data_IF_950860982268
#
_entry.id   IF_950860982268
#
_cell.length_a   1.000
_cell.length_b   1.000
_cell.length_c   1.000
_cell.angle_alpha   90.00
_cell.angle_beta   90.00
_cell.angle_gamma   90.00
#
_symmetry.space_group_name_H-M   'P 1'
#
loop_
_entity.id
_entity.type
_entity.pdbx_description
1 polymer ?
#
# COMPACT_ATOMS: atom_id res chain seq x y z
N UNK A 1 -8.29 -17.93 58.31
CA UNK A 1 -7.71 -19.23 58.00
C UNK A 1 -8.05 -19.72 56.39
N UNK A 2 -6.99 -18.37 55.92
CA UNK A 2 -6.17 -19.64 55.04
C UNK A 2 -6.39 -19.67 53.64
N UNK A 3 -5.45 -18.99 53.23
CA UNK A 3 -5.40 -18.34 51.17
C UNK A 3 -5.57 -19.68 50.72
N UNK A 4 -6.05 -19.86 49.20
CA UNK A 4 -5.86 -21.26 48.56
C UNK A 4 -5.47 -20.79 47.15
N UNK A 5 -4.03 -20.24 47.36
CA UNK A 5 -2.70 -20.31 45.63
C UNK A 5 -2.88 -21.00 45.15
N UNK A 6 -3.45 -21.37 44.08
CA UNK A 6 -3.36 -22.28 42.84
C UNK A 6 -2.25 -21.74 42.10
N UNK A 7 -0.88 -22.37 41.78
CA UNK A 7 0.08 -22.04 41.08
C UNK A 7 -0.16 -22.87 39.97
N UNK A 8 0.22 -21.71 38.83
CA UNK A 8 0.36 -22.26 37.45
C UNK A 8 1.90 -22.83 37.06
N UNK A 9 1.81 -23.86 36.34
CA UNK A 9 3.73 -25.14 36.47
C UNK A 9 4.03 -24.17 34.77
N UNK A 10 5.01 -23.70 34.86
CA UNK A 10 6.05 -23.17 33.84
C UNK A 10 6.35 -24.10 33.12
N UNK A 11 6.21 -23.65 31.77
CA UNK A 11 6.96 -25.12 30.61
C UNK A 11 9.00 -24.85 30.45
N UNK A 12 9.78 -25.05 31.13
CA UNK A 12 11.06 -24.97 30.72
C UNK A 12 11.47 -24.68 29.53
N UNK A 13 12.60 -24.47 29.64
CA UNK A 13 13.49 -24.09 28.15
C UNK A 13 14.15 -25.38 28.19
N UNK A 14 14.13 -26.28 26.87
CA UNK A 14 14.90 -27.41 26.42
C UNK A 14 15.97 -27.08 25.42
N UNK A 15 17.30 -26.75 25.90
CA UNK A 15 18.32 -26.48 24.87
C UNK A 15 18.52 -27.70 23.82
N UNK A 16 19.31 -27.36 22.43
CA UNK A 16 20.29 -27.99 21.67
C UNK A 16 19.70 -29.37 20.99
N UNK A 17 19.70 -29.63 19.76
CA UNK A 17 19.70 -30.34 19.12
C UNK A 17 19.81 -30.08 17.57
N UNK A 18 20.06 -29.41 16.42
CA UNK A 18 21.71 -30.15 16.27
C UNK A 18 20.87 -31.45 14.99
N UNK A 19 21.36 -30.26 13.51
CA UNK A 19 20.56 -31.35 13.00
C UNK A 19 21.67 -30.92 11.76
N UNK A 20 22.13 -32.31 10.95
CA UNK A 20 23.29 -31.52 9.86
C UNK A 20 22.89 -31.05 8.63
N UNK A 21 23.25 -29.61 7.95
CA UNK A 21 23.38 -29.16 6.75
C UNK A 21 23.85 -30.05 5.58
N UNK A 22 23.38 -30.85 4.73
CA UNK A 22 24.09 -30.84 3.67
C UNK A 22 24.89 -30.30 2.42
N UNK A 23 25.64 -30.59 2.26
CA UNK A 23 26.50 -29.85 1.36
C UNK A 23 26.15 -30.74 -0.07
N UNK A 24 25.41 -29.78 -0.82
CA UNK A 24 25.34 -30.18 -2.36
C UNK A 24 25.96 -28.98 -3.01
N UNK A 25 26.72 -29.66 -3.10
CA UNK A 25 27.49 -29.35 -4.84
C UNK A 25 27.11 -28.30 -5.93
N UNK A 26 27.86 -27.02 -6.00
CA UNK A 26 28.45 -26.20 -6.92
C UNK A 26 28.00 -27.16 -8.07
N UNK A 27 27.43 -27.20 -9.09
CA UNK A 27 27.51 -27.93 -10.42
C UNK A 27 27.82 -26.31 -11.48
N UNK A 28 28.76 -25.66 -11.80
CA UNK A 28 28.40 -25.10 -12.96
C UNK A 28 29.24 -26.08 -13.64
N UNK A 29 28.93 -26.20 -15.37
CA UNK A 29 29.59 -25.12 -16.41
C UNK A 29 28.59 -25.29 -17.40
N UNK A 30 29.56 -24.43 -19.05
CA UNK A 30 29.40 -23.32 -19.07
C UNK A 30 28.45 -23.15 -20.41
N UNK A 31 28.81 -21.66 -20.97
CA UNK A 31 28.70 -20.53 -22.00
C UNK A 31 28.83 -21.49 -23.28
N UNK A 32 27.67 -21.01 -23.89
CA UNK A 32 28.02 -20.84 -25.71
C UNK A 32 26.89 -20.80 -26.38
N UNK A 33 27.35 -19.65 -26.99
CA UNK A 33 26.97 -18.77 -28.59
C UNK A 33 25.27 -18.53 -28.53
N UNK A 34 24.65 -16.98 -28.90
CA UNK A 34 25.31 -16.35 -29.86
C UNK A 34 24.76 -16.13 -31.31
N UNK A 35 24.17 -15.29 -31.14
CA UNK A 35 22.81 -15.04 -32.79
C UNK A 35 22.28 -14.28 -32.64
N UNK A 36 22.73 -12.62 -33.20
CA UNK A 36 22.57 -10.91 -33.42
C UNK A 36 22.41 -11.29 -35.42
N UNK A 37 21.86 -10.65 -36.36
CA UNK A 37 21.20 -9.22 -35.74
C UNK A 37 20.30 -9.56 -37.20
N UNK A 38 19.74 -8.65 -38.32
CA UNK A 38 19.43 -6.83 -37.88
C UNK A 38 18.53 -6.46 -38.16
N UNK A 39 17.92 -4.92 -37.93
CA UNK A 39 16.58 -4.20 -38.93
C UNK A 39 16.32 -3.93 -37.91
N UNK A 40 14.86 -2.56 -38.55
CA UNK A 40 15.51 -1.82 -39.01
C UNK A 40 14.69 -0.60 -38.37
N UNK A 41 14.87 0.75 -37.96
CA UNK A 41 14.08 2.09 -38.35
C UNK A 41 12.38 2.04 -38.53
N UNK A 42 12.33 2.80 -37.91
CA UNK A 42 10.98 3.71 -38.13
C UNK A 42 10.70 4.97 -36.93
N UNK A 43 11.60 6.04 -37.17
CA UNK A 43 10.59 7.20 -36.70
C UNK A 43 8.99 7.42 -36.77
N UNK A 44 8.38 7.53 -35.47
CA UNK A 44 7.43 8.97 -35.65
C UNK A 44 7.07 9.35 -34.74
N UNK A 45 7.60 10.69 -34.45
CA UNK A 45 7.89 11.65 -34.06
C UNK A 45 6.53 12.75 -34.54
N UNK A 46 5.55 12.68 -33.33
CA UNK A 46 4.55 13.60 -33.79
C UNK A 46 4.54 14.64 -32.72
N UNK A 47 5.11 16.14 -33.04
CA UNK A 47 5.18 17.38 -32.56
C UNK A 47 3.60 17.91 -32.07
N UNK A 48 3.92 18.28 -30.50
CA UNK A 48 2.86 19.21 -30.39
C UNK A 48 3.44 20.23 -29.62
N UNK A 49 3.05 21.16 -29.67
CA UNK A 49 3.68 22.78 -29.91
C UNK A 49 3.92 23.35 -28.65
N UNK A 50 5.10 24.10 -28.48
CA UNK A 50 5.15 24.89 -27.33
C UNK A 50 4.38 26.18 -27.14
N UNK A 51 3.42 26.94 -26.76
CA UNK A 51 3.33 28.13 -25.99
C UNK A 51 2.85 28.64 -24.96
N UNK A 52 3.76 28.88 -24.04
CA UNK A 52 4.18 30.38 -23.79
C UNK A 52 3.22 31.42 -23.96
N UNK A 53 2.72 31.40 -22.12
CA UNK A 53 1.81 32.72 -22.27
C UNK A 53 2.67 33.12 -21.05
N UNK A 54 3.18 34.83 -20.76
CA UNK A 54 3.81 35.42 -19.83
C UNK A 54 2.80 36.04 -19.10
N UNK A 55 3.42 36.27 -17.96
CA UNK A 55 3.02 37.25 -17.11
C UNK A 55 3.04 38.32 -17.61
N UNK A 56 1.73 39.45 -16.99
CA UNK A 56 2.23 40.69 -16.98
C UNK A 56 1.31 40.63 -15.67
N UNK A 57 1.91 41.36 -14.58
CA UNK A 57 2.24 42.55 -13.43
C UNK A 57 2.62 43.79 -14.45
N UNK A 58 1.71 44.97 -14.43
CA UNK A 58 1.68 45.58 -13.12
C UNK A 58 0.01 46.63 -13.07
N UNK A 59 -0.64 46.73 -12.05
CA UNK A 59 -1.37 47.33 -11.96
C UNK A 59 -1.64 48.37 -10.38
N UNK A 60 -0.99 48.73 -10.16
CA UNK A 60 -1.44 49.51 -8.70
C UNK A 60 -2.94 49.94 -8.82
N UNK A 61 -3.09 49.85 -7.76
CA UNK A 61 -5.08 50.15 -7.27
C UNK A 61 -4.58 50.79 -5.39
N UNK A 62 -4.02 51.79 -5.43
CA UNK A 62 -4.51 52.04 -3.70
C UNK A 62 -5.80 52.30 -3.89
N UNK A 63 -6.56 51.90 -2.50
CA UNK A 63 -7.58 52.27 -2.16
C UNK A 63 -7.81 52.07 -0.55
N UNK A 64 -6.77 53.32 -0.04
CA UNK A 64 -7.01 53.47 1.32
C UNK A 64 -7.86 53.60 1.47
N UNK A 65 -8.60 52.71 2.67
CA UNK A 65 -9.51 53.20 3.29
C UNK A 65 -9.11 52.38 4.92
N UNK A 66 -9.40 53.81 5.86
CA UNK A 66 -9.11 53.58 7.20
C UNK A 66 -10.32 53.12 7.63
N UNK A 67 -10.62 52.46 7.97
CA UNK A 67 -11.62 52.66 9.91
C UNK A 67 -11.29 51.10 10.40
N UNK A 68 -10.56 51.43 11.61
CA UNK A 68 -10.70 51.24 13.02
C UNK A 68 -10.64 49.76 13.75
N UNK A 69 -9.95 49.66 14.57
CA UNK A 69 -9.95 48.43 15.82
C UNK A 69 -11.01 47.91 15.96
N UNK A 70 -11.42 46.53 16.24
CA UNK A 70 -11.80 45.84 16.84
C UNK A 70 -11.38 44.36 16.96
N UNK A 71 -10.66 43.77 17.63
CA UNK A 71 -9.75 42.91 17.57
C UNK A 71 -10.44 41.75 18.53
N UNK A 72 -11.71 41.34 18.11
CA UNK A 72 -12.73 40.13 18.26
C UNK A 72 -11.45 38.73 18.38
N UNK A 73 -11.32 37.90 19.23
CA UNK A 73 -10.95 36.86 19.19
C UNK A 73 -11.64 36.16 18.51
N UNK A 74 -11.46 35.49 17.40
CA UNK A 74 -12.31 34.76 16.65
C UNK A 74 -12.38 33.49 17.74
N UNK A 75 -13.80 32.69 18.25
CA UNK A 75 -13.96 31.68 18.93
C UNK A 75 -13.25 30.43 18.10
N UNK A 76 -13.06 29.65 18.85
CA UNK A 76 -11.75 28.01 18.78
C UNK A 76 -13.10 27.46 17.78
N UNK A 77 -12.46 26.78 16.42
CA UNK A 77 -13.08 25.98 15.33
C UNK A 77 -13.58 24.95 16.09
N UNK A 78 -14.81 24.64 16.23
CA UNK A 78 -15.53 23.68 16.53
C UNK A 78 -14.48 21.90 16.23
N UNK A 79 -14.59 20.96 17.26
CA UNK A 79 -13.56 20.11 16.86
C UNK A 79 -14.07 19.25 15.57
N UNK A 80 -13.67 18.76 14.03
CA UNK A 80 -13.53 17.76 13.36
C UNK A 80 -14.33 17.20 13.46
N UNK A 81 -15.95 16.89 12.71
CA UNK A 81 -17.03 15.79 13.04
C UNK A 81 -16.07 14.74 12.98
N UNK A 82 -16.67 13.21 13.52
CA UNK A 82 -16.12 12.13 13.53
C UNK A 82 -16.40 11.39 11.82
N UNK A 83 -15.18 11.34 11.10
CA UNK A 83 -15.52 11.15 9.71
C UNK A 83 -16.13 9.40 10.02
N UNK A 84 -17.62 9.46 9.27
CA UNK A 84 -17.94 8.33 9.10
C UNK A 84 -17.56 7.82 7.85
N UNK A 85 -16.83 6.25 7.62
CA UNK A 85 -16.43 5.55 6.51
C UNK A 85 -17.16 5.13 6.09
N UNK A 86 -17.54 5.18 4.68
CA UNK A 86 -17.98 3.82 4.09
C UNK A 86 -17.23 2.15 4.55
N UNK A 87 -18.03 1.21 4.69
CA UNK A 87 -17.76 -0.34 5.35
C UNK A 87 -16.41 -0.63 4.27
N UNK A 88 -15.62 -1.67 4.42
CA UNK A 88 -14.63 -1.88 3.61
C UNK A 88 -15.19 -2.52 2.18
N UNK A 89 -14.90 -2.20 0.96
CA UNK A 89 -15.36 -2.72 -0.55
C UNK A 89 -14.99 -4.40 -0.04
N UNK A 90 -14.21 -4.40 0.20
CA UNK A 90 -13.45 -6.02 -0.09
C UNK A 90 -14.29 -7.08 0.87
N UNK A 91 -14.65 -6.68 2.16
CA UNK A 91 -14.96 -7.92 3.22
C UNK A 91 -15.86 -7.37 4.15
N UNK A 92 -16.74 -6.40 3.85
CA UNK A 92 -17.58 -5.42 4.65
C UNK A 92 -16.95 -5.13 6.02
N UNK A 93 -16.08 -5.10 6.82
CA UNK A 93 -16.21 -5.39 8.06
C UNK A 93 -14.97 -3.34 8.06
N UNK A 94 -15.24 -3.19 9.63
CA UNK A 94 -15.06 -1.35 9.76
C UNK A 94 -14.06 -1.17 8.95
N UNK A 95 -14.32 0.59 8.15
CA UNK A 95 -13.13 0.62 7.32
C UNK A 95 -12.46 1.66 8.17
N UNK A 96 -11.41 1.52 7.72
CA UNK A 96 -10.45 2.92 8.90
C UNK A 96 -10.15 3.93 8.07
N UNK A 97 -10.73 4.05 6.59
CA UNK A 97 -10.41 5.18 5.70
C UNK A 97 -10.07 4.35 4.53
N UNK A 98 -10.01 5.40 3.51
CA UNK A 98 -9.45 5.57 2.26
C UNK A 98 -7.77 4.87 2.15
N UNK A 99 -7.88 3.36 1.32
CA UNK A 99 -6.40 3.35 1.41
C UNK A 99 -6.49 2.85 -0.16
N UNK A 100 -5.51 2.64 -0.96
CA UNK A 100 -5.32 2.99 -2.44
C UNK A 100 -6.49 2.89 -3.32
N UNK A 101 -7.37 3.86 -3.00
CA UNK A 101 -8.02 4.58 -3.68
C UNK A 101 -9.41 3.76 -3.07
N UNK A 102 -9.78 2.98 -2.39
CA UNK A 102 -11.00 2.97 -2.30
C UNK A 102 -10.80 2.50 -0.47
N UNK A 103 -12.29 2.63 0.21
CA UNK A 103 -12.77 2.78 1.56
C UNK A 103 -12.20 1.08 2.04
N UNK A 104 -11.02 0.98 2.89
CA UNK A 104 -10.80 -0.67 3.44
C UNK A 104 -10.57 -0.63 5.05
N UNK A 105 -10.53 -1.99 5.41
CA UNK A 105 -10.05 -1.67 6.56
C UNK A 105 -8.79 -2.16 6.84
N UNK A 106 -8.03 -2.16 8.17
CA UNK A 106 -7.05 -2.51 7.94
C UNK A 106 -6.16 -4.00 7.54
N UNK A 107 -7.08 -4.97 7.67
CA UNK A 107 -6.65 -6.38 7.33
C UNK A 107 -6.53 -6.16 5.71
N UNK A 108 -7.23 -5.47 4.93
CA UNK A 108 -7.37 -5.73 3.54
C UNK A 108 -6.34 -4.40 2.45
N UNK A 109 -5.97 -3.54 3.53
CA UNK A 109 -4.86 -2.86 3.41
C UNK A 109 -3.40 -3.46 3.62
N UNK A 110 -3.13 -3.80 4.42
CA UNK A 110 -1.91 -4.25 4.70
C UNK A 110 -1.63 -5.68 4.01
N UNK A 111 -3.11 -6.65 3.87
CA UNK A 111 -3.04 -7.74 2.66
C UNK A 111 -2.44 -7.28 1.85
N UNK A 112 -2.98 -6.09 0.43
CA UNK A 112 -2.91 -5.42 -0.73
C UNK A 112 -1.66 -5.11 -0.54
N UNK A 113 -1.06 -4.37 0.26
CA UNK A 113 0.63 -3.66 0.39
C UNK A 113 1.38 -4.66 -0.03
N UNK A 114 1.43 -6.05 1.29
CA UNK A 114 2.33 -6.83 0.88
C UNK A 114 2.05 -7.91 0.27
N UNK A 115 0.84 -7.84 -0.98
CA UNK A 115 1.33 -8.59 -1.92
C UNK A 115 1.67 -7.70 -3.07
N UNK A 116 1.19 -6.80 -3.61
CA UNK A 116 1.84 -5.59 -4.49
C UNK A 116 3.06 -6.14 -4.40
N UNK A 117 4.15 -5.21 -2.92
CA UNK A 117 5.37 -5.19 -2.57
C UNK A 117 6.03 -6.27 -2.71
N UNK A 118 5.69 -8.03 -3.11
CA UNK A 118 6.26 -8.88 -2.80
C UNK A 118 6.01 -9.20 -4.62
N UNK A 119 5.24 -8.67 -5.43
CA UNK A 119 4.71 -9.27 -6.21
C UNK A 119 4.06 -10.81 -5.95
N UNK A 120 3.31 -10.89 -4.87
CA UNK A 120 2.79 -12.33 -4.59
C UNK A 120 1.66 -12.95 -5.86
N UNK A 121 1.99 -14.09 -5.61
CA UNK A 121 1.14 -14.79 -7.09
C UNK A 121 0.20 -15.82 -5.94
N UNK A 122 -0.64 -15.90 -5.70
CA UNK A 122 -1.77 -16.48 -5.22
C UNK A 122 -2.33 -17.82 -6.01
N UNK A 123 -2.91 -18.92 -5.45
CA UNK A 123 -3.53 -20.27 -6.37
C UNK A 123 -5.20 -20.33 -5.71
N UNK A 124 -6.19 -20.16 -6.31
CA UNK A 124 -7.37 -20.63 -5.95
C UNK A 124 -7.28 -22.07 -5.63
N UNK A 125 -8.29 -22.64 -5.06
CA UNK A 125 -8.11 -24.30 -4.72
C UNK A 125 -9.60 -24.60 -5.05
N UNK A 126 -10.13 -23.53 -5.37
CA UNK A 126 -11.61 -23.93 -5.86
C UNK A 126 -11.96 -23.14 -6.83
N UNK A 127 -13.40 -22.60 -7.15
CA UNK A 127 -13.39 -21.86 -8.73
C UNK A 127 -13.61 -20.69 -8.99
N UNK A 128 -12.16 -20.13 -8.17
CA UNK A 128 -12.20 -18.38 -8.65
C UNK A 128 -13.02 -18.14 -7.86
N UNK A 129 -14.21 -18.09 -7.26
CA UNK A 129 -15.48 -17.30 -6.41
C UNK A 129 -15.54 -16.81 -5.25
N UNK A 130 -14.81 -16.97 -4.51
CA UNK A 130 -14.68 -17.33 -3.44
C UNK A 130 -15.33 -15.87 -2.71
N UNK A 131 -16.49 -16.71 -1.42
CA UNK A 131 -16.78 -15.37 -0.90
C UNK A 131 -16.03 -14.74 0.07
N UNK A 132 -16.05 -13.41 0.15
CA UNK A 132 -15.06 -12.50 1.13
C UNK A 132 -15.61 -11.51 1.78
N UNK A 133 -15.66 -11.83 3.22
CA UNK A 133 -16.31 -11.59 4.41
C UNK A 133 -15.40 -11.27 5.44
N UNK A 134 -15.78 -10.39 6.68
CA UNK A 134 -15.09 -10.59 7.44
C UNK A 134 -14.22 -11.29 8.62
N UNK A 135 -15.46 -12.43 7.99
CA UNK A 135 -14.70 -14.60 8.54
C UNK A 135 -14.12 -15.13 7.50
N UNK A 136 -14.22 -14.88 6.29
CA UNK A 136 -13.75 -15.87 5.26
C UNK A 136 -12.83 -15.34 4.82
N UNK A 137 -12.37 -14.11 4.94
CA UNK A 137 -11.17 -13.34 4.30
C UNK A 137 -10.09 -14.04 4.26
N UNK A 138 -9.56 -14.70 5.25
CA UNK A 138 -8.34 -15.76 4.81
C UNK A 138 -8.53 -16.89 4.77
N UNK A 139 -9.50 -17.43 4.20
CA UNK A 139 -9.46 -18.32 3.34
C UNK A 139 -8.90 -18.79 1.91
N UNK A 140 -9.30 -17.51 1.62
CA UNK A 140 -8.40 -17.42 0.17
C UNK A 140 -7.94 -16.56 -0.40
N UNK A 141 -6.71 -16.50 -0.46
CA UNK A 141 -5.69 -15.22 -0.80
C UNK A 141 -5.60 -14.61 -2.56
N UNK A 142 -6.06 -15.45 -2.90
CA UNK A 142 -6.36 -15.30 -4.85
C UNK A 142 -7.46 -13.94 -4.81
N UNK A 143 -8.81 -15.33 -3.91
CA UNK A 143 -9.96 -14.44 -4.17
C UNK A 143 -9.79 -12.94 -3.47
N UNK A 144 -9.30 -12.57 -2.79
CA UNK A 144 -8.96 -11.76 -1.30
C UNK A 144 -8.23 -10.75 -2.61
N UNK A 145 -7.25 -11.27 -3.08
CA UNK A 145 -6.56 -10.37 -3.79
C UNK A 145 -7.36 -9.73 -5.25
N UNK A 146 -7.62 -10.28 -5.86
CA UNK A 146 -8.59 -10.09 -7.10
C UNK A 146 -10.11 -9.28 -6.51
N UNK A 147 -10.36 -9.65 -5.89
CA UNK A 147 -11.53 -9.00 -5.52
C UNK A 147 -10.95 -7.40 -4.80
N UNK A 148 -9.90 -7.20 -4.17
CA UNK A 148 -9.09 -5.92 -4.55
C UNK A 148 -9.08 -5.06 -5.17
N UNK A 149 -8.51 -5.87 -6.35
CA UNK A 149 -8.16 -4.90 -7.64
C UNK A 149 -9.91 -4.62 -8.16
N UNK A 150 -10.55 -5.64 -8.19
CA UNK A 150 -12.22 -5.36 -8.97
C UNK A 150 -12.90 -4.48 -8.34
N UNK A 151 -12.74 -4.16 -6.95
CA UNK A 151 -13.44 -2.90 -6.12
C UNK A 151 -12.46 -1.88 -6.60
N UNK A 152 -11.31 -1.47 -6.73
CA UNK A 152 -10.44 -0.48 -7.38
C UNK A 152 -9.47 -0.38 -6.84
N UNK A 153 -8.25 -1.30 -6.10
CA UNK A 153 -7.20 -1.02 -5.43
C UNK A 153 -6.04 -1.06 -6.32
N UNK A 154 -5.53 0.16 -6.23
CA UNK A 154 -4.83 0.61 -7.02
C UNK A 154 -3.51 0.06 -6.58
N UNK A 155 -2.29 -0.09 -7.96
CA UNK A 155 -0.88 -1.09 -7.33
C UNK A 155 0.09 0.35 -7.71
N UNK A 156 -0.17 0.66 -8.26
CA UNK A 156 0.46 2.42 -8.52
C UNK A 156 0.60 2.81 -7.23
N UNK A 157 -0.50 2.96 -6.17
CA UNK A 157 -0.67 3.90 -5.02
C UNK A 157 0.38 3.30 -3.91
N UNK A 158 0.93 1.97 -4.40
CA UNK A 158 1.54 1.40 -3.58
C UNK A 158 3.28 1.70 -3.72
N UNK A 159 4.07 2.48 -2.92
CA UNK A 159 5.18 3.36 -3.15
C UNK A 159 6.33 1.97 -2.90
N UNK A 160 7.25 1.80 -3.45
CA UNK A 160 8.53 0.92 -3.17
C UNK A 160 9.61 1.48 -2.53
N UNK A 161 9.23 1.99 -0.90
CA UNK A 161 10.38 2.63 -0.67
C UNK A 161 11.33 2.18 0.08
N UNK A 162 11.67 1.26 -0.67
CA UNK A 162 13.12 -0.13 -0.08
C UNK A 162 14.51 0.94 -1.08
N UNK A 163 14.39 1.40 -1.94
CA UNK A 163 15.68 2.48 -2.59
C UNK A 163 16.31 3.06 -2.31
N UNK A 164 15.59 4.20 -0.96
CA UNK A 164 16.07 5.46 -0.14
C UNK A 164 17.25 5.28 0.78
N UNK A 165 18.26 4.28 0.55
CA UNK A 165 19.47 4.14 1.35
C UNK A 165 20.23 3.78 1.12
N UNK A 166 21.04 4.76 0.29
CA UNK A 166 22.17 4.59 -0.35
C UNK A 166 22.35 6.15 -0.72
N UNK A 167 22.75 7.27 0.22
CA UNK A 167 23.46 8.27 0.65
C UNK A 167 23.33 8.89 1.27
N UNK A 168 24.61 8.49 2.29
CA UNK A 168 25.10 9.93 2.97
C UNK A 168 26.28 8.66 3.75
#
# INVERSE_FOLDING_TARGET
MASNSSSCPTPGGGHLNGYPVPPYAFFFPPMLGGLSPPGALTSLQHQLPVSGYSTPSPATIETQSSSSEEIVPSPPSPPPLPRIYKPCFVCQDKSSGYHYGVSACEGCKGFFRRSIQKNMVYTCHRDKNCIINKVTRNRCQYCRLQKCFDVGMSKESVRNDRNKKKKK
#
